data_IF_868522057812
#
_entry.id   IF_868522057812
#
_cell.length_a   1.000
_cell.length_b   1.000
_cell.length_c   1.000
_cell.angle_alpha   90.00
_cell.angle_beta   90.00
_cell.angle_gamma   90.00
#
_symmetry.space_group_name_H-M   'P 1'
#
loop_
_entity.id
_entity.type
_entity.pdbx_description
1 polymer ?
#
# COMPACT_ATOMS: atom_id res chain seq x y z
N UNK A 1 3.21 3.06 3.15
CA UNK A 1 4.05 2.37 3.07
C UNK A 1 4.01 1.53 1.47
N UNK A 2 5.19 1.44 0.89
CA UNK A 2 6.50 0.68 1.47
C UNK A 2 6.74 1.89 2.30
N UNK A 3 7.88 1.81 3.12
CA UNK A 3 8.34 3.47 3.95
C UNK A 3 9.52 3.57 2.68
N UNK A 4 9.70 4.64 2.76
CA UNK A 4 10.48 5.75 1.45
C UNK A 4 12.14 5.81 1.39
N UNK A 5 12.26 4.90 2.79
CA UNK A 5 13.76 4.44 2.82
C UNK A 5 14.41 3.22 1.74
N UNK A 6 13.05 2.26 1.98
CA UNK A 6 12.96 1.24 1.23
C UNK A 6 13.21 1.19 -0.44
N UNK A 7 12.86 2.49 -0.91
CA UNK A 7 12.21 2.88 -2.46
C UNK A 7 13.31 2.59 -3.54
N UNK A 8 14.70 2.72 -3.14
CA UNK A 8 15.85 2.87 -3.51
C UNK A 8 16.44 1.40 -3.14
N UNK A 9 16.29 0.36 -2.43
CA UNK A 9 17.35 -0.25 -2.28
C UNK A 9 16.24 -1.80 -2.35
N UNK A 10 16.72 -2.21 -3.43
CA UNK A 10 16.14 -3.61 -3.15
C UNK A 10 15.76 -5.02 -2.52
N UNK A 11 16.42 -4.90 -1.77
CA UNK A 11 16.56 -5.87 -0.79
C UNK A 11 15.73 -5.51 0.46
N UNK A 12 15.73 -4.44 0.81
CA UNK A 12 14.59 -3.64 1.88
C UNK A 12 13.28 -3.44 1.21
N UNK A 13 13.31 -3.38 -0.09
CA UNK A 13 12.28 -3.02 -0.57
C UNK A 13 11.31 -4.50 -0.67
N UNK A 14 11.98 -6.04 -0.52
CA UNK A 14 11.40 -7.11 -0.88
C UNK A 14 11.31 -7.24 0.50
N UNK A 15 11.87 -6.65 1.54
CA UNK A 15 11.17 -7.08 2.96
C UNK A 15 9.85 -6.59 3.26
N UNK A 16 9.81 -5.14 2.63
CA UNK A 16 8.18 -4.73 2.90
C UNK A 16 7.29 -5.15 1.89
N UNK A 17 7.78 -5.78 0.69
CA UNK A 17 6.94 -6.85 0.16
C UNK A 17 6.29 -7.75 1.06
N UNK A 18 7.63 -9.10 1.90
CA UNK A 18 6.77 -9.68 2.68
C UNK A 18 6.42 -8.88 3.61
N UNK A 19 6.06 -7.91 4.59
CA UNK A 19 5.81 -7.25 5.48
C UNK A 19 3.71 -6.92 4.80
N UNK A 20 3.89 -6.60 3.37
CA UNK A 20 3.08 -6.60 3.17
C UNK A 20 1.87 -7.83 3.05
N UNK A 21 2.56 -9.16 2.39
CA UNK A 21 2.08 -9.80 2.16
C UNK A 21 1.35 -11.10 3.70
N UNK A 22 2.62 -10.88 4.64
CA UNK A 22 1.90 -11.28 6.18
C UNK A 22 0.70 -10.13 6.47
N UNK A 23 0.80 -9.09 6.11
CA UNK A 23 -0.84 -8.12 6.52
C UNK A 23 -1.95 -8.53 6.00
N UNK A 24 -1.78 -9.09 4.41
CA UNK A 24 -2.69 -9.59 3.69
C UNK A 24 -3.35 -10.75 4.21
N UNK A 25 -2.88 -11.66 4.54
CA UNK A 25 -3.03 -13.10 4.75
C UNK A 25 -3.43 -13.16 6.19
N UNK A 26 -3.35 -12.16 6.91
CA UNK A 26 -3.75 -11.86 8.11
C UNK A 26 -5.63 -11.99 8.20
N UNK A 27 -6.47 -11.32 7.10
CA UNK A 27 -7.72 -11.54 6.34
C UNK A 27 -7.99 -12.60 6.18
N UNK A 28 -8.86 -13.27 6.73
CA UNK A 28 -8.87 -14.79 6.57
C UNK A 28 -10.61 -14.75 5.53
N UNK A 29 -11.46 -13.57 5.48
CA UNK A 29 -12.78 -13.75 4.53
C UNK A 29 -12.85 -12.29 3.40
N UNK A 30 -12.30 -11.04 4.41
CA UNK A 30 -12.35 -9.72 3.53
C UNK A 30 -11.58 -8.97 3.65
N UNK A 31 -10.51 -8.55 3.31
CA UNK A 31 -9.41 -7.47 3.29
C UNK A 31 -9.95 -6.04 2.27
N UNK A 32 -9.65 -5.07 3.43
CA UNK A 32 -10.47 -3.48 2.84
C UNK A 32 -8.64 -3.10 2.86
N UNK A 33 -8.53 -2.26 1.55
CA UNK A 33 -7.04 -1.64 1.51
C UNK A 33 -7.74 -0.07 1.58
N UNK A 34 -6.81 0.65 2.15
CA UNK A 34 -7.26 1.83 1.90
C UNK A 34 -5.55 2.97 1.76
N UNK A 35 -6.09 4.19 0.81
CA UNK A 35 -5.05 4.99 0.92
C UNK A 35 -5.86 6.50 0.76
N UNK A 36 -4.71 7.57 1.21
CA UNK A 36 -5.18 8.96 0.82
C UNK A 36 -4.33 9.50 -0.11
N UNK A 37 -5.64 10.10 -0.72
CA UNK A 37 -4.82 11.14 -1.98
C UNK A 37 -3.93 12.00 -1.35
N UNK A 38 -4.06 12.70 -0.14
CA UNK A 38 -3.55 13.90 0.52
C UNK A 38 -3.88 13.54 2.26
N UNK A 39 -2.70 13.70 2.63
CA UNK A 39 -2.29 13.58 4.36
C UNK A 39 -1.79 14.84 4.98
N UNK A 40 -1.83 15.23 6.41
CA UNK A 40 -1.04 15.88 7.19
C UNK A 40 0.06 15.13 8.07
N UNK A 41 1.51 14.85 7.10
CA UNK A 41 2.13 14.17 8.12
C UNK A 41 3.42 15.06 8.81
N UNK A 42 4.07 15.15 9.98
CA UNK A 42 4.48 16.23 10.36
C UNK A 42 4.28 17.33 10.27
N UNK A 43 3.01 17.82 10.07
CA UNK A 43 2.84 19.45 9.79
C UNK A 43 2.96 19.42 8.34
N UNK A 44 3.54 19.00 7.13
CA UNK A 44 3.53 19.44 5.99
C UNK A 44 2.78 18.06 5.07
N UNK A 45 1.59 19.27 4.49
CA UNK A 45 0.64 17.96 3.49
C UNK A 45 1.22 17.43 2.32
N UNK A 46 1.44 16.21 2.41
CA UNK A 46 2.08 15.25 1.47
C UNK A 46 0.80 14.42 0.59
N UNK A 47 1.56 14.49 -0.58
CA UNK A 47 0.75 13.76 -1.87
C UNK A 47 1.31 12.49 -2.08
N UNK A 48 1.10 11.23 -1.74
CA UNK A 48 1.67 9.79 -1.94
C UNK A 48 0.70 9.23 -2.88
N UNK A 49 1.34 8.65 -4.00
CA UNK A 49 0.56 7.76 -4.96
C UNK A 49 -0.01 6.55 -4.07
N UNK A 50 -0.82 5.84 -4.44
CA UNK A 50 -1.34 4.45 -3.81
C UNK A 50 0.19 3.56 -4.41
N UNK A 51 -0.04 2.79 -2.85
CA UNK A 51 1.01 1.63 -2.72
C UNK A 51 1.54 1.12 -3.96
N UNK A 52 2.80 0.84 -4.27
CA UNK A 52 3.11 -0.31 -5.21
C UNK A 52 2.33 -1.82 -5.30
N UNK A 53 2.33 -2.00 -4.11
CA UNK A 53 1.82 -3.31 -3.63
C UNK A 53 0.08 -3.47 -3.67
N UNK A 54 -0.47 -2.72 -3.84
CA UNK A 54 -2.01 -2.11 -4.32
C UNK A 54 -2.14 -2.42 -5.88
N UNK A 55 -1.06 -1.75 -6.51
CA UNK A 55 -1.60 -1.83 -7.94
C UNK A 55 -1.16 -3.12 -8.47
N UNK A 56 -0.11 -3.87 -7.82
CA UNK A 56 0.08 -5.19 -8.26
C UNK A 56 -0.87 -6.58 -8.15
N UNK A 57 -1.85 -5.75 -7.25
CA UNK A 57 -3.04 -6.88 -6.68
C UNK A 57 -3.33 -6.74 -8.04
N UNK A 58 -4.12 -7.92 -8.88
CA UNK A 58 -5.05 -7.94 -10.26
C UNK A 58 -6.25 -7.59 -9.73
N UNK A 59 -7.02 -6.86 -10.86
CA UNK A 59 -8.28 -6.54 -10.51
C UNK A 59 -9.22 -7.31 -10.84
N UNK A 60 -8.88 -8.95 -10.99
CA UNK A 60 -10.17 -9.88 -10.98
C UNK A 60 -10.10 -9.98 -9.61
N UNK A 61 -9.65 -9.87 -8.84
CA UNK A 61 -9.53 -9.81 -7.29
C UNK A 61 -9.61 -8.87 -6.46
N UNK A 62 -9.66 -7.96 -6.72
CA UNK A 62 -10.13 -6.19 -6.12
C UNK A 62 -11.51 -5.76 -6.88
N UNK A 63 -12.06 -5.17 -5.88
CA UNK A 63 -13.56 -4.22 -6.01
C UNK A 63 -12.82 -2.54 -5.70
N UNK A 64 -12.86 -1.67 -6.90
CA UNK A 64 -12.67 -0.49 -6.04
C UNK A 64 -13.89 0.07 -5.57
N UNK A 65 -13.62 0.52 -4.36
CA UNK A 65 -14.84 1.19 -3.62
C UNK A 65 -14.51 2.83 -3.14
N UNK A 66 -15.28 3.81 -4.12
CA UNK A 66 -14.81 5.07 -3.90
C UNK A 66 -14.98 6.01 -5.16
N UNK A 67 -14.83 6.97 -5.63
CA UNK A 67 -15.42 7.96 -6.57
C UNK A 67 -14.15 8.45 -7.15
N UNK A 68 -13.69 7.99 -7.92
CA UNK A 68 -12.88 8.19 -9.07
C UNK A 68 -13.70 8.66 -10.50
#
# INVERSE_FOLDING_TARGET
>A
FPHSRSLFDIDQLEEERRLAYVGMTRAKKLLYLTFANRRLYFGQKTSNPPSRFIIDIPDNLSERAGTL
#
